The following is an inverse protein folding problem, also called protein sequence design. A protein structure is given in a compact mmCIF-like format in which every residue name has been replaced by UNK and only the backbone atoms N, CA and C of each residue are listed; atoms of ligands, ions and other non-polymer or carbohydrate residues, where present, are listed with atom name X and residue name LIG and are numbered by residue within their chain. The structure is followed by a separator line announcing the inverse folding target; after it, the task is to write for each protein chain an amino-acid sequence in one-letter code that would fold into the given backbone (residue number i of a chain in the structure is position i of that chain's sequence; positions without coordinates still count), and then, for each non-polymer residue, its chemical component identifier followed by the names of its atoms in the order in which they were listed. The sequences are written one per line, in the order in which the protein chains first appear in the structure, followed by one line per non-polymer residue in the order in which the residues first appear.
data_IF_619017556243
#
_entry.id   IF_619017556243
#
_cell.length_a   1.000
_cell.length_b   1.000
_cell.length_c   1.000
_cell.angle_alpha   90.00
_cell.angle_beta   90.00
_cell.angle_gamma   90.00
#
_symmetry.space_group_name_H-M   'P 1'
#
loop_
_entity.id
_entity.type
_entity.pdbx_description
1 polymer ?
#
# COMPACT_ATOMS: atom_id res chain seq x y z
N UNK A 1 -35.38 -23.33 -6.44
CA UNK A 1 -34.34 -21.73 -6.06
C UNK A 1 -32.82 -22.03 -6.77
N UNK A 2 -32.50 -21.96 -7.51
CA UNK A 2 -31.31 -21.92 -7.76
C UNK A 2 -30.46 -20.77 -6.82
N UNK A 3 -29.00 -21.34 -6.67
CA UNK A 3 -28.77 -20.53 -5.32
C UNK A 3 -27.96 -19.13 -6.34
N UNK A 4 -28.09 -18.57 -6.08
CA UNK A 4 -27.59 -16.88 -6.71
C UNK A 4 -26.10 -16.54 -6.89
N UNK A 5 -25.46 -17.44 -6.04
CA UNK A 5 -24.46 -17.68 -6.24
C UNK A 5 -23.65 -19.14 -6.71
N UNK A 6 -22.52 -19.05 -7.95
CA UNK A 6 -21.94 -20.44 -7.58
C UNK A 6 -21.17 -20.78 -7.15
N UNK A 7 -21.32 -22.25 -5.98
CA UNK A 7 -19.98 -22.18 -5.02
C UNK A 7 -18.40 -22.10 -5.64
N UNK A 8 -18.11 -21.27 -4.72
CA UNK A 8 -16.47 -21.20 -4.55
C UNK A 8 -15.87 -22.49 -5.38
N UNK A 9 -15.15 -22.51 -6.70
CA UNK A 9 -14.11 -23.36 -7.03
C UNK A 9 -13.04 -23.64 -6.04
N UNK A 10 -13.17 -24.98 -6.01
CA UNK A 10 -12.82 -25.88 -4.99
C UNK A 10 -10.92 -25.73 -5.06
N UNK A 11 -9.88 -24.81 -5.19
CA UNK A 11 -9.34 -24.83 -5.45
C UNK A 11 -8.07 -25.53 -4.37
N UNK A 12 -8.09 -26.38 -4.04
CA UNK A 12 -7.59 -27.46 -2.97
C UNK A 12 -5.98 -26.96 -2.98
N UNK A 13 -5.27 -27.16 -1.97
CA UNK A 13 -4.20 -26.68 -1.82
C UNK A 13 -3.28 -27.99 -1.81
N UNK A 14 -2.24 -28.36 -2.87
CA UNK A 14 -1.65 -29.70 -3.10
C UNK A 14 -1.60 -30.64 -1.21
N UNK A 15 -2.17 -31.41 -1.55
CA UNK A 15 -2.49 -32.18 -0.16
C UNK A 15 -4.06 -32.13 0.78
N UNK A 16 -4.74 -31.32 -0.33
CA UNK A 16 -6.31 -31.56 0.92
C UNK A 16 -6.56 -30.78 1.56
N UNK A 17 -6.13 -29.63 1.89
CA UNK A 17 -5.93 -28.78 2.97
C UNK A 17 -6.89 -27.80 2.35
N UNK A 18 -8.09 -27.59 3.14
CA UNK A 18 -9.14 -26.60 3.20
C UNK A 18 -8.21 -25.15 3.20
N UNK A 19 -8.91 -24.22 2.29
CA UNK A 19 -8.88 -22.79 2.33
C UNK A 19 -8.65 -21.97 3.23
N UNK A 20 -8.00 -21.22 3.64
CA UNK A 20 -8.23 -19.79 4.82
C UNK A 20 -9.74 -19.91 5.00
N UNK A 21 -9.88 -18.98 3.47
CA UNK A 21 -10.83 -18.01 3.38
C UNK A 21 -11.59 -18.45 1.80
N UNK A 22 -12.85 -19.19 1.33
CA UNK A 22 -13.02 -19.55 0.32
C UNK A 22 -13.38 -18.51 -0.64
N UNK A 23 -14.17 -17.32 0.17
CA UNK A 23 -14.70 -16.43 -0.82
C UNK A 23 -13.91 -15.40 -1.38
N UNK A 24 -12.53 -15.50 -0.49
CA UNK A 24 -11.29 -14.63 -0.86
C UNK A 24 -11.34 -15.19 -2.11
N UNK A 25 -10.96 -16.10 -2.69
CA UNK A 25 -10.80 -17.13 -3.61
C UNK A 25 -10.90 -16.34 -4.90
N UNK A 26 -12.49 -16.36 -5.08
CA UNK A 26 -13.56 -16.03 -5.55
C UNK A 26 -13.71 -14.77 -6.01
N UNK A 27 -13.74 -13.81 -4.78
CA UNK A 27 -13.60 -12.59 -5.30
C UNK A 27 -12.70 -11.64 -5.46
N UNK A 28 -11.07 -12.45 -5.18
CA UNK A 28 -9.98 -11.72 -5.72
C UNK A 28 -9.82 -11.37 -7.14
N UNK A 29 -10.16 -12.22 -7.89
CA UNK A 29 -9.47 -11.88 -9.22
C UNK A 29 -10.73 -11.01 -9.85
N UNK A 30 -12.07 -10.92 -9.05
CA UNK A 30 -13.47 -9.42 -10.24
C UNK A 30 -12.59 -8.50 -9.38
N UNK A 31 -12.57 -8.39 -7.60
CA UNK A 31 -11.83 -6.69 -7.04
C UNK A 31 -10.51 -6.46 -8.09
N UNK A 32 -9.63 -7.34 -8.02
CA UNK A 32 -8.00 -7.03 -9.14
C UNK A 32 -8.62 -6.36 -10.35
N UNK A 33 -9.69 -7.09 -10.92
CA UNK A 33 -9.85 -6.32 -12.23
C UNK A 33 -10.76 -4.93 -12.61
N UNK A 34 -11.41 -5.32 -11.40
CA UNK A 34 -12.00 -3.92 -11.29
C UNK A 34 -10.90 -2.23 -10.46
N UNK A 35 -10.22 -2.64 -9.50
CA UNK A 35 -9.01 -1.96 -9.56
C UNK A 35 -7.88 -1.73 -10.76
N UNK A 36 -7.62 -2.52 -12.01
CA UNK A 36 -7.10 -2.46 -12.92
C UNK A 36 -7.90 -2.11 -14.18
N UNK A 37 -9.27 -1.75 -13.99
CA UNK A 37 -10.04 -0.93 -15.06
C UNK A 37 -10.42 0.96 -14.18
N UNK A 38 -10.13 0.65 -12.73
CA UNK A 38 -9.95 2.14 -11.72
C UNK A 38 -8.51 2.63 -12.42
N UNK A 39 -7.57 1.90 -12.11
CA UNK A 39 -6.19 2.28 -12.28
C UNK A 39 -6.16 2.70 -14.01
N UNK A 40 -6.78 1.96 -14.94
CA UNK A 40 -6.45 2.41 -16.10
C UNK A 40 -7.23 3.94 -16.48
N UNK A 41 -8.26 3.83 -15.92
CA UNK A 41 -9.26 4.98 -15.92
C UNK A 41 -8.26 6.28 -15.34
N UNK A 42 -7.86 6.03 -13.64
CA UNK A 42 -6.67 7.20 -13.40
C UNK A 42 -5.84 7.25 -14.06
N UNK A 43 -4.81 6.44 -14.78
CA UNK A 43 -4.28 6.84 -15.17
C UNK A 43 -4.63 7.54 -16.59
N UNK A 44 -5.33 6.99 -17.35
CA UNK A 44 -5.03 8.26 -18.65
C UNK A 44 -5.88 9.22 -18.42
N UNK A 45 -6.64 9.66 -17.29
CA UNK A 45 -7.06 10.95 -16.91
C UNK A 45 -5.62 11.71 -16.54
N UNK A 46 -4.59 10.92 -15.51
CA UNK A 46 -3.39 11.65 -15.35
C UNK A 46 -2.83 11.97 -16.80
N UNK A 47 -2.50 10.93 -17.79
CA UNK A 47 -1.92 11.43 -18.76
C UNK A 47 -2.69 12.64 -20.02
N UNK A 48 -3.99 12.82 -19.86
CA UNK A 48 -4.49 13.67 -20.59
C UNK A 48 -4.52 15.32 -19.94
N UNK A 49 -3.98 15.00 -19.20
CA UNK A 49 -3.95 16.14 -17.99
C UNK A 49 -4.94 16.73 -17.18
N UNK A 50 -6.08 15.40 -16.62
CA UNK A 50 -6.94 15.64 -15.87
C UNK A 50 -8.59 15.15 -16.76
N UNK A 51 -9.59 14.80 -15.77
CA UNK A 51 -10.58 15.23 -15.72
C UNK A 51 -10.16 16.45 -15.10
N UNK A 52 -11.44 17.77 -15.03
CA UNK A 52 -11.60 18.53 -14.55
C UNK A 52 -11.57 17.75 -12.94
N UNK A 53 -10.67 17.74 -11.48
CA UNK A 53 -10.44 17.16 -10.88
C UNK A 53 -10.95 17.74 -9.40
N UNK A 54 -11.92 18.71 -9.74
CA UNK A 54 -12.94 19.34 -9.05
C UNK A 54 -14.39 18.37 -9.29
N UNK A 55 -14.59 17.80 -10.23
CA UNK A 55 -15.99 17.09 -10.38
C UNK A 55 -15.86 16.05 -10.03
N UNK A 56 -14.75 15.15 -9.91
CA UNK A 56 -14.84 13.79 -9.65
C UNK A 56 -14.24 13.54 -8.14
N UNK A 57 -13.72 14.02 -7.26
CA UNK A 57 -13.14 13.63 -6.29
C UNK A 57 -13.16 12.15 -5.67
N UNK A 58 -14.27 11.74 -5.87
CA UNK A 58 -14.84 10.20 -5.52
C UNK A 58 -13.86 9.41 -6.24
N UNK A 59 -13.29 9.88 -7.05
CA UNK A 59 -12.53 8.66 -7.81
C UNK A 59 -11.31 8.29 -7.21
N UNK A 60 -10.31 9.33 -6.52
CA UNK A 60 -9.41 9.32 -5.78
C UNK A 60 -9.60 8.15 -4.66
N UNK A 61 -11.00 8.95 -3.96
CA UNK A 61 -11.32 8.02 -2.80
C UNK A 61 -11.26 6.27 -3.45
N UNK A 62 -12.11 6.04 -4.71
CA UNK A 62 -12.63 5.06 -5.27
C UNK A 62 -11.14 3.90 -5.66
N UNK A 63 -10.30 4.87 -5.88
CA UNK A 63 -8.76 4.05 -6.35
C UNK A 63 -8.06 3.50 -5.16
N UNK A 64 -8.17 4.30 -4.18
CA UNK A 64 -7.50 3.63 -3.16
C UNK A 64 -8.29 2.64 -2.11
N UNK A 65 -9.87 2.87 -2.23
CA UNK A 65 -10.66 1.77 -1.54
C UNK A 65 -10.14 0.09 -2.24
N UNK A 66 -10.04 0.37 -3.69
CA UNK A 66 -9.73 -1.04 -4.57
C UNK A 66 -8.75 -1.09 -4.50
N UNK A 67 -7.28 0.11 -4.45
CA UNK A 67 -6.01 -1.05 -3.89
C UNK A 67 -6.40 -1.59 -2.49
N UNK A 68 -6.92 -1.37 -1.31
CA UNK A 68 -7.07 -1.64 -0.53
C UNK A 68 -7.67 -3.53 -0.42
N UNK A 69 -8.75 -3.44 -0.82
CA UNK A 69 -9.92 -4.39 -1.09
C UNK A 69 -8.87 -5.85 -1.52
N UNK A 70 -8.02 -5.01 -2.83
CA UNK A 70 -7.83 -5.77 -3.57
C UNK A 70 -5.80 -6.63 -2.68
N UNK A 71 -5.70 -5.38 -1.66
CA UNK A 71 -4.06 -5.76 -1.11
C UNK A 71 -5.35 -6.66 0.12
N UNK A 72 -6.47 -6.66 1.01
CA UNK A 72 -7.06 -7.35 1.81
C UNK A 72 -7.67 -8.59 1.30
N UNK A 73 -8.32 -8.71 -0.03
CA UNK A 73 -8.40 -10.08 -0.86
C UNK A 73 -7.48 -10.95 -1.07
N UNK A 74 -6.50 -10.51 -1.84
CA UNK A 74 -5.23 -11.17 -1.28
C UNK A 74 -4.30 -11.56 -0.11
N UNK A 75 -4.69 -11.05 0.69
CA UNK A 75 -4.18 -11.66 2.01
C UNK A 75 -5.01 -12.64 2.68
N UNK A 76 -6.50 -12.28 2.58
CA UNK A 76 -7.49 -13.37 2.81
C UNK A 76 -7.60 -14.72 2.38
N UNK A 77 -6.85 -14.71 0.84
CA UNK A 77 -6.13 -15.89 0.46
C UNK A 77 -5.60 -17.19 0.88
N UNK A 78 -4.44 -16.10 2.12
CA UNK A 78 -3.42 -16.87 2.83
C UNK A 78 -3.61 -16.80 4.44
N UNK A 79 -4.59 -16.23 4.84
CA UNK A 79 -4.73 -16.08 6.51
C UNK A 79 -6.21 -16.49 6.54
N UNK A 80 -6.38 -16.96 7.70
CA UNK A 80 -8.49 -16.99 8.11
C UNK A 80 -8.71 -15.49 7.82
N UNK A 81 -9.95 -15.22 7.64
CA UNK A 81 -10.83 -13.90 7.58
C UNK A 81 -10.34 -13.33 8.70
N UNK A 82 -10.41 -13.70 9.73
CA UNK A 82 -10.70 -13.20 11.40
C UNK A 82 -9.27 -12.78 11.40
N UNK A 83 -8.44 -12.80 10.63
CA UNK A 83 -6.79 -12.33 11.43
C UNK A 83 -6.43 -11.34 10.29
N UNK A 84 -7.17 -11.74 9.10
CA UNK A 84 -7.33 -10.61 7.40
C UNK A 84 -8.27 -9.34 8.78
N UNK A 85 -9.28 -9.31 9.14
CA UNK A 85 -9.99 -8.02 9.80
C UNK A 85 -9.62 -7.88 10.71
N UNK A 86 -8.87 -8.40 11.72
CA UNK A 86 -8.38 -7.69 12.97
C UNK A 86 -7.38 -7.44 12.30
N UNK A 87 -6.64 -7.53 11.54
CA UNK A 87 -5.08 -6.83 10.68
C UNK A 87 -5.14 -5.75 10.27
N UNK A 88 -6.53 -5.62 9.22
CA UNK A 88 -6.79 -4.64 8.64
C UNK A 88 -7.35 -3.37 9.50
N UNK A 89 -7.93 -3.59 10.82
CA UNK A 89 -8.81 -2.76 11.38
C UNK A 89 -7.89 -2.06 12.36
N UNK A 90 -6.77 -2.78 12.66
CA UNK A 90 -5.89 -2.29 13.50
C UNK A 90 -4.69 -1.59 12.63
N UNK A 91 -4.22 -1.94 11.46
CA UNK A 91 -3.13 -1.12 10.65
C UNK A 91 -4.11 0.44 10.17
N UNK A 92 -5.48 0.06 9.93
CA UNK A 92 -6.39 1.59 9.66
C UNK A 92 -6.47 2.23 10.92
N UNK A 93 -7.25 1.17 12.17
CA UNK A 93 -6.96 2.56 13.12
C UNK A 93 -5.95 3.06 13.72
N UNK A 94 -4.69 2.32 13.66
CA UNK A 94 -3.34 3.21 14.19
C UNK A 94 -3.00 4.27 13.00
N UNK A 95 -2.98 3.91 12.24
CA UNK A 95 -2.40 4.63 11.11
C UNK A 95 -3.11 5.85 10.79
N UNK A 96 -4.43 5.47 11.49
CA UNK A 96 -5.56 6.86 11.25
C UNK A 96 -5.22 7.60 12.62
N UNK A 97 -5.31 6.91 13.63
CA UNK A 97 -4.56 7.45 14.89
C UNK A 97 -3.17 8.43 14.81
N UNK A 98 -2.57 7.80 14.41
CA UNK A 98 -1.17 8.53 13.98
C UNK A 98 -1.38 9.92 13.09
N UNK A 99 -2.05 9.76 12.30
CA UNK A 99 -2.58 10.89 11.18
C UNK A 99 -3.56 12.17 11.47
N UNK A 100 -4.17 11.94 12.82
CA UNK A 100 -4.75 12.80 13.38
C UNK A 100 -3.80 13.85 13.98
N UNK A 101 -3.20 12.42 14.86
CA UNK A 101 -1.77 13.21 15.83
C UNK A 101 -1.08 14.41 15.18
N UNK A 102 -0.44 14.17 14.02
CA UNK A 102 0.44 14.65 13.32
C UNK A 102 -0.18 15.68 12.41
N UNK A 103 -1.67 15.79 12.32
CA UNK A 103 -2.25 16.95 11.61
C UNK A 103 -2.51 17.95 12.61
N UNK A 104 -2.95 17.40 13.83
CA UNK A 104 -3.02 18.30 15.13
C UNK A 104 -1.62 19.35 15.70
N UNK A 105 -0.46 17.98 15.89
CA UNK A 105 1.14 18.59 16.34
C UNK A 105 1.97 18.95 15.18
N UNK A 106 1.91 18.21 14.21
CA UNK A 106 2.83 17.98 12.94
C UNK A 106 3.96 16.88 13.17
N UNK A 107 3.41 15.92 14.58
CA UNK A 107 4.87 14.95 14.39
C UNK A 107 3.97 13.51 14.34
N UNK A 108 4.54 12.63 13.89
CA UNK A 108 5.90 12.51 13.37
C UNK A 108 6.14 13.08 11.90
N UNK A 109 5.81 13.09 11.03
CA UNK A 109 5.42 13.45 9.74
C UNK A 109 6.08 15.17 9.40
N UNK A 110 5.95 16.06 10.31
CA UNK A 110 6.20 17.36 10.13
C UNK A 110 4.61 18.27 10.08
N UNK A 111 4.92 19.39 10.05
CA UNK A 111 3.66 20.36 9.28
C UNK A 111 2.86 20.53 8.38
N UNK A 112 1.71 19.94 8.06
CA UNK A 112 1.66 20.17 6.55
C UNK A 112 -0.37 20.40 6.63
N UNK A 113 -0.80 20.62 5.31
CA UNK A 113 -2.14 21.26 5.10
C UNK A 113 -2.93 20.35 4.12
N UNK A 114 -3.67 19.67 4.76
CA UNK A 114 -4.54 18.47 3.31
C UNK A 114 -5.03 19.77 2.79
N UNK A 115 -5.17 19.39 1.38
CA UNK A 115 -6.90 19.85 0.61
C UNK A 115 -7.61 18.70 0.84
N UNK A 116 -8.87 19.48 -0.01
CA UNK A 116 -9.97 18.96 -1.03
C UNK A 116 -10.15 17.84 -1.61
N UNK A 117 -8.47 17.62 -2.54
CA UNK A 117 -7.92 16.95 -3.34
C UNK A 117 -7.92 15.37 -3.66
N UNK A 118 -7.84 14.73 -2.07
CA UNK A 118 -7.68 13.48 -1.76
C UNK A 118 -9.20 13.02 -1.31
N UNK A 119 -9.64 14.03 -1.20
CA UNK A 119 -10.91 13.49 -0.75
C UNK A 119 -11.51 14.29 1.03
N UNK A 120 -13.12 13.90 1.59
CA UNK A 120 -13.29 14.90 2.53
C UNK A 120 -12.35 14.41 3.96
N UNK A 121 -12.48 15.36 4.69
CA UNK A 121 -11.53 15.25 6.02
C UNK A 121 -12.42 14.48 6.87
N UNK A 122 -12.13 13.53 7.95
CA UNK A 122 -12.62 13.33 9.18
C UNK A 122 -11.17 13.43 10.24
N UNK A 123 -11.89 14.38 11.12
CA UNK A 123 -10.89 14.48 11.86
C UNK A 123 -9.58 15.63 11.36
N UNK A 124 -9.72 16.14 10.50
CA UNK A 124 -8.85 16.82 10.03
C UNK A 124 -8.07 15.92 8.96
N UNK A 125 -8.15 15.10 8.90
CA UNK A 125 -7.57 13.55 8.04
C UNK A 125 -8.24 13.41 7.19
N UNK A 126 -7.69 13.38 5.78
CA UNK A 126 -8.83 12.64 4.29
C UNK A 126 -8.62 11.67 4.84
N UNK A 127 -9.89 10.81 4.31
CA UNK A 127 -10.29 8.89 4.96
C UNK A 127 -9.93 8.07 3.93
N UNK A 128 -8.97 8.28 2.85
CA UNK A 128 -8.43 7.70 2.28
C UNK A 128 -7.17 7.42 2.67
N UNK A 129 -6.25 8.25 3.22
CA UNK A 129 -5.09 8.19 4.01
C UNK A 129 -5.37 6.51 4.47
N UNK A 130 -5.66 6.26 6.09
CA UNK A 130 -6.10 5.03 6.29
C UNK A 130 -5.84 4.08 5.05
N UNK A 131 -6.20 4.09 4.19
CA UNK A 131 -6.67 3.35 2.99
C UNK A 131 -5.05 3.33 2.53
N UNK A 132 -4.43 3.67 2.27
CA UNK A 132 -3.25 4.18 1.37
C UNK A 132 -2.02 3.40 2.40
N UNK A 133 -2.61 3.65 3.76
CA UNK A 133 -1.42 2.79 4.56
C UNK A 133 -1.62 1.41 5.28
N UNK A 134 -2.93 0.98 4.60
CA UNK A 134 -2.99 -0.35 4.84
C UNK A 134 -2.83 -1.18 3.32
N UNK A 135 -2.67 -0.82 2.53
CA UNK A 135 -2.16 -0.64 1.06
C UNK A 135 -0.66 -0.61 0.98
N UNK A 136 -0.24 -0.19 1.28
CA UNK A 136 1.49 0.14 1.59
C UNK A 136 2.09 -1.03 2.52
N UNK A 137 1.32 -0.86 3.57
CA UNK A 137 1.43 -2.14 4.79
C UNK A 137 1.23 -3.52 4.41
N UNK A 138 0.05 -4.10 3.51
CA UNK A 138 -0.03 -5.25 3.35
C UNK A 138 0.97 -5.66 1.81
N UNK A 139 1.37 -4.45 1.21
CA UNK A 139 1.64 -5.33 -0.06
C UNK A 139 3.26 -5.19 0.10
N UNK A 140 3.47 -4.20 0.66
CA UNK A 140 4.76 -4.23 1.51
C UNK A 140 5.43 -5.00 2.50
N UNK A 141 4.83 -5.70 3.07
CA UNK A 141 5.45 -6.39 3.70
C UNK A 141 5.18 -7.83 2.73
N UNK A 142 4.10 -8.00 2.02
CA UNK A 142 4.35 -8.92 0.58
C UNK A 142 5.19 -9.35 -0.14
N UNK A 143 5.39 -7.73 -0.16
CA UNK A 143 7.35 -7.96 -1.18
C UNK A 143 8.48 -8.34 -0.19
N UNK A 144 8.18 -7.55 0.94
CA UNK A 144 9.68 -8.13 1.52
C UNK A 144 10.07 -9.80 2.17
N UNK A 145 8.20 -10.08 1.84
CA UNK A 145 8.16 -11.75 2.44
C UNK A 145 8.64 -12.44 0.52
N UNK A 146 8.88 -11.82 0.01
CA UNK A 146 9.30 -12.17 -1.82
C UNK A 146 10.62 -12.28 -1.62
N UNK A 147 11.27 -11.06 -1.61
CA UNK A 147 12.97 -10.54 -1.32
C UNK A 147 13.53 -11.62 -0.28
N UNK A 148 12.74 -11.46 0.93
CA UNK A 148 13.41 -12.61 2.02
C UNK A 148 13.27 -13.98 2.03
N UNK A 149 12.57 -14.50 0.99
CA UNK A 149 12.54 -16.07 1.02
C UNK A 149 13.36 -16.80 0.70
N UNK A 150 14.40 -16.60 0.30
CA UNK A 150 15.94 -17.34 0.60
C UNK A 150 16.17 -17.49 1.78
N UNK A 151 15.67 -16.58 2.57
CA UNK A 151 16.21 -16.79 4.54
C UNK A 151 15.58 -17.08 4.96
N UNK A 152 14.16 -17.28 4.69
CA UNK A 152 12.81 -17.91 5.65
C UNK A 152 13.43 -18.58 6.54
N UNK A 153 14.76 -19.19 6.74
CA UNK A 153 15.08 -20.19 7.94
C UNK A 153 15.75 -19.38 9.08
N UNK A 154 16.07 -18.42 9.28
CA UNK A 154 16.97 -17.71 9.81
C UNK A 154 15.67 -17.17 11.18
N UNK A 155 16.48 -17.44 12.34
CA UNK A 155 16.37 -17.51 13.10
C UNK A 155 15.16 -15.84 13.55
N UNK A 156 15.82 -15.11 13.01
CA UNK A 156 15.35 -13.70 13.27
C UNK A 156 14.35 -12.67 11.76
N UNK A 157 13.86 -14.29 10.67
CA UNK A 157 13.11 -13.50 9.86
C UNK A 157 11.96 -12.38 9.74
N UNK A 158 11.05 -12.96 11.16
CA UNK A 158 10.22 -12.07 11.75
C UNK A 158 10.77 -10.57 11.52
N UNK A 159 11.26 -10.53 12.27
CA UNK A 159 12.39 -8.97 12.31
C UNK A 159 12.79 -8.46 10.96
N UNK A 160 13.76 -9.13 10.45
CA UNK A 160 13.80 -8.95 8.62
C UNK A 160 12.85 -7.91 8.31
N UNK A 161 11.67 -9.28 8.30
CA UNK A 161 10.97 -9.15 7.59
C UNK A 161 9.82 -7.31 7.59
N UNK A 162 9.88 -7.53 9.05
CA UNK A 162 9.15 -6.24 9.66
C UNK A 162 9.77 -4.65 9.46
N UNK A 163 11.76 -4.69 9.18
CA UNK A 163 12.57 -3.89 9.18
C UNK A 163 12.54 -3.80 7.75
N UNK A 164 12.46 -4.64 6.67
CA UNK A 164 12.15 -4.32 5.14
C UNK A 164 10.79 -3.96 4.70
N UNK A 165 10.04 -4.24 5.49
CA UNK A 165 8.60 -3.72 5.42
C UNK A 165 8.72 -1.91 5.38
N UNK A 166 9.05 -1.97 6.47
CA UNK A 166 9.11 -0.52 7.00
C UNK A 166 10.52 0.55 6.15
N UNK A 167 11.41 0.03 5.58
CA UNK A 167 12.47 0.51 4.48
C UNK A 167 11.63 0.56 3.09
N UNK A 168 10.80 -0.68 2.77
CA UNK A 168 9.83 0.03 1.58
C UNK A 168 8.51 0.75 1.87
N UNK A 169 8.14 1.13 2.90
CA UNK A 169 7.22 2.22 3.26
C UNK A 169 7.79 3.49 3.16
N UNK A 170 8.98 3.64 3.59
CA UNK A 170 9.65 5.31 3.34
C UNK A 170 9.95 4.93 1.82
N UNK A 171 10.39 4.12 1.14
CA UNK A 171 10.57 4.06 -0.64
C UNK A 171 9.43 4.59 -1.49
N UNK A 172 8.11 3.66 -0.90
CA UNK A 172 6.56 4.27 -1.24
C UNK A 172 6.63 5.40 -1.07
N UNK A 173 7.08 6.16 0.18
CA UNK A 173 6.52 7.80 0.44
C UNK A 173 7.15 8.58 -0.81
N UNK A 174 8.85 8.26 -0.43
CA UNK A 174 9.71 8.84 -1.47
C UNK A 174 9.42 9.32 -2.86
N UNK A 175 8.51 8.09 -3.47
CA UNK A 175 8.00 8.69 -4.78
C UNK A 175 6.32 9.24 -4.67
N UNK A 176 5.95 8.59 -3.31
CA UNK A 176 4.37 9.34 -3.20
C UNK A 176 4.45 10.97 -2.92
N UNK A 177 5.62 11.60 -2.24
CA UNK A 177 5.59 12.44 -1.43
C UNK A 177 5.59 13.86 -3.36
N UNK A 178 6.17 13.91 -4.17
CA UNK A 178 6.37 14.71 -5.01
C UNK A 178 5.44 14.68 -6.01
N UNK A 179 4.38 13.27 -5.72
CA UNK A 179 3.13 13.46 -6.32
C UNK A 179 1.76 13.97 -5.66
N UNK A 180 2.10 13.22 -4.49
CA UNK A 180 1.34 14.56 -4.17
C UNK A 180 1.47 16.10 -3.86
N UNK A 181 1.97 16.74 -3.61
CA UNK A 181 2.24 17.89 -3.66
C UNK A 181 2.69 18.61 -4.52
N UNK A 182 3.12 18.21 -5.77
CA UNK A 182 2.92 18.77 -7.24
C UNK A 182 2.11 18.43 -8.29
N UNK A 183 1.86 16.85 -8.36
CA UNK A 183 0.95 16.49 -9.15
C UNK A 183 -1.02 16.93 -8.78
N UNK A 184 -0.88 16.24 -7.37
CA UNK A 184 -2.18 15.88 -7.04
C UNK A 184 -2.49 16.90 -5.66
N UNK A 185 -1.78 18.33 -5.75
CA UNK A 185 -1.57 18.66 -4.39
C UNK A 185 -2.78 17.95 -3.34
N UNK A 186 -2.22 17.05 -3.00
CA UNK A 186 -3.11 16.35 -1.49
C UNK A 186 -2.68 17.36 -0.67
N UNK A 187 -1.96 17.54 -0.12
CA UNK A 187 -1.26 18.04 0.95
C UNK A 187 0.12 18.81 0.67
N UNK A 188 0.07 20.29 1.53
CA UNK A 188 1.24 20.96 1.08
C UNK A 188 2.17 21.15 2.33
N UNK A 189 3.53 21.46 2.54
CA UNK A 189 4.35 20.98 3.87
C UNK A 189 4.55 22.66 4.17
N UNK A 190 3.96 22.86 5.29
CA UNK A 190 4.33 24.32 6.29
C UNK A 190 5.92 23.81 7.06
N UNK A 191 6.89 23.31 6.30
CA UNK A 191 8.28 23.54 6.84
C UNK A 191 8.75 24.45 6.96
N UNK A 192 9.89 25.43 7.51
CA UNK A 192 10.37 26.16 7.47
C UNK A 192 11.69 25.66 6.39
N UNK A 193 11.92 27.12 5.60
CA UNK A 193 13.09 26.81 4.02
C UNK A 193 14.35 26.26 4.90
N UNK A 194 14.35 26.28 5.95
CA UNK A 194 16.22 26.07 6.22
C UNK A 194 16.07 23.89 6.73
N UNK A 195 14.99 23.78 6.47
CA UNK A 195 15.21 22.46 6.86
C UNK A 195 14.82 21.72 5.72
N UNK A 196 16.03 20.72 5.24
CA UNK A 196 16.20 19.36 4.58
C UNK A 196 15.03 19.01 3.83
N UNK A 197 14.30 18.97 2.66
CA UNK A 197 13.55 18.62 2.06
C UNK A 197 13.69 17.93 1.16
N UNK A 198 12.94 17.07 0.71
CA UNK A 198 12.47 16.03 -0.55
C UNK A 198 10.83 16.72 -1.37
N UNK A 199 11.19 17.16 -1.92
CA UNK A 199 9.83 18.09 -2.91
C UNK A 199 9.00 18.84 -1.63
N UNK A 200 9.28 19.47 -1.41
CA UNK A 200 8.76 20.23 -0.11
C UNK A 200 8.92 19.26 1.34
N UNK A 201 8.56 17.84 1.05
CA UNK A 201 8.24 17.26 2.32
C UNK A 201 9.35 17.24 3.14
N UNK A 202 9.44 17.18 4.44
CA UNK A 202 10.60 17.91 5.34
C UNK A 202 11.39 16.26 5.67
N UNK A 203 12.61 16.33 6.04
CA UNK A 203 13.53 14.63 6.26
C UNK A 203 12.37 13.68 7.27
N UNK A 204 12.11 14.56 8.13
CA UNK A 204 11.63 13.95 9.32
C UNK A 204 10.43 13.25 8.86
N UNK A 205 9.73 13.36 7.93
CA UNK A 205 8.81 12.71 7.53
C UNK A 205 9.00 11.36 6.92
N UNK A 206 9.92 11.19 6.37
CA UNK A 206 10.59 9.75 5.67
C UNK A 206 10.81 8.66 7.37
N UNK A 207 11.84 9.86 8.00
CA UNK A 207 11.86 9.18 9.04
C UNK A 207 10.34 9.06 10.15
N UNK A 208 9.56 9.60 10.23
CA UNK A 208 7.92 9.44 10.56
C UNK A 208 7.02 8.07 9.89
N UNK A 209 7.39 8.05 8.89
CA UNK A 209 6.74 7.09 7.76
C UNK A 209 7.72 5.53 8.24
N UNK A 210 8.89 5.55 8.71
CA UNK A 210 8.94 4.47 8.84
C UNK A 210 9.00 4.08 10.65
N UNK A 211 8.36 5.32 11.56
CA UNK A 211 8.44 5.07 12.60
C UNK A 211 7.15 4.40 12.82
N UNK A 212 5.77 4.95 11.84
CA UNK A 212 4.43 4.66 11.47
C UNK A 212 4.44 3.30 11.49
N UNK A 213 5.47 3.32 10.08
CA UNK A 213 5.00 1.30 9.82
C UNK A 213 5.32 0.68 10.81
N UNK A 214 6.28 0.93 11.42
CA UNK A 214 7.10 0.42 12.39
C UNK A 214 5.97 -0.10 13.77
N UNK A 215 5.32 0.96 14.10
CA UNK A 215 4.15 0.89 15.32
C UNK A 215 2.96 0.56 14.58
N UNK A 216 2.53 0.69 13.21
CA UNK A 216 1.08 -0.15 12.78
C UNK A 216 1.76 -1.85 12.40
N UNK A 217 3.14 -2.48 12.13
CA UNK A 217 3.72 -3.52 12.10
C UNK A 217 3.74 -4.21 13.43
N UNK A 218 4.45 -3.58 14.47
CA UNK A 218 3.94 -3.74 15.55
C UNK A 218 2.57 -4.62 16.46
N UNK A 219 1.82 -3.80 16.12
CA UNK A 219 0.59 -4.39 16.40
C UNK A 219 -0.08 -4.78 15.46
N UNK A 220 -0.02 -4.86 14.07
CA UNK A 220 -0.63 -5.93 13.62
C UNK A 220 0.20 -7.39 12.83
N UNK A 221 1.72 -7.54 13.52
CA UNK A 221 2.34 -8.70 12.98
C UNK A 221 1.76 -10.00 14.01
N UNK A 222 1.27 -9.88 15.09
CA UNK A 222 0.18 -10.88 15.40
C UNK A 222 -0.24 -11.91 14.61
N UNK A 223 -1.31 -10.95 13.71
CA UNK A 223 -2.60 -11.34 13.08
C UNK A 223 -2.00 -11.51 11.86
N UNK A 224 -0.96 -11.16 11.28
CA UNK A 224 -0.11 -10.97 9.65
C UNK A 224 0.88 -12.70 9.99
N UNK A 225 1.31 -13.12 11.27
CA UNK A 225 1.42 -14.60 10.95
C UNK A 225 0.70 -15.88 10.87
N UNK A 226 0.73 -16.59 9.75
CA UNK A 226 0.37 -17.64 9.44
C UNK A 226 0.37 -18.62 11.05
N UNK A 227 0.21 -19.13 11.39
CA UNK A 227 0.56 -20.35 12.59
C UNK A 227 -0.50 -21.31 12.00
N UNK A 228 -0.84 -22.15 11.21
CA UNK A 228 -0.93 -23.05 10.43
C UNK A 228 0.40 -23.32 9.09
N UNK A 229 1.24 -22.95 9.15
CA UNK A 229 2.15 -23.17 8.09
C UNK A 229 1.51 -24.31 7.09
N UNK A 230 1.25 -24.07 5.74
CA UNK A 230 0.70 -24.89 4.80
C UNK A 230 1.57 -24.24 3.81
N UNK A 231 2.50 -25.08 2.43
CA UNK A 231 3.25 -24.99 1.78
C UNK A 231 1.97 -23.70 0.46
N UNK A 232 1.93 -22.45 0.67
CA UNK A 232 0.98 -21.85 -0.29
C UNK A 232 1.90 -21.16 -0.99
N UNK A 233 1.82 -21.23 -2.28
CA UNK A 233 2.02 -20.54 -3.97
C UNK A 233 2.86 -19.24 -3.71
N UNK A 234 3.67 -18.86 -4.43
CA UNK A 234 4.05 -17.48 -4.35
C UNK A 234 3.15 -16.64 -5.05
N UNK A 235 3.07 -15.47 -4.12
CA UNK A 235 2.39 -14.07 -4.52
C UNK A 235 2.67 -13.11 -4.68
N UNK A 236 2.39 -13.17 -6.72
CA UNK A 236 2.96 -11.96 -6.98
C UNK A 236 2.10 -10.95 -7.33
N UNK A 237 0.87 -10.62 -6.36
CA UNK A 237 0.32 -10.09 -6.66
C UNK A 237 -0.20 -8.75 -5.63
N UNK A 238 1.18 -8.95 -4.51
CA UNK A 238 1.65 -8.14 -3.20
C UNK A 238 2.55 -7.09 -4.71
N UNK A 239 3.21 -7.71 -5.06
CA UNK A 239 4.33 -6.79 -6.27
C UNK A 239 3.32 -6.41 -7.44
N UNK A 240 2.80 -6.86 -7.90
CA UNK A 240 2.22 -6.54 -9.14
C UNK A 240 1.50 -5.07 -7.96
N UNK A 241 0.66 -5.07 -7.56
CA UNK A 241 -0.16 -3.84 -7.07
C UNK A 241 1.15 -2.75 -6.13
N UNK A 242 2.32 -3.37 -5.93
CA UNK A 242 3.14 -2.20 -5.63
C UNK A 242 3.63 -1.82 -6.94
N UNK A 243 4.05 -2.39 -8.26
CA UNK A 243 4.86 -1.75 -9.14
C UNK A 243 3.20 -0.58 -9.65
N UNK A 244 2.13 -0.86 -9.80
CA UNK A 244 1.14 -0.43 -10.30
C UNK A 244 1.10 0.70 -9.55
N UNK A 245 1.06 0.71 -8.26
CA UNK A 245 0.82 1.86 -7.48
C UNK A 245 2.13 2.99 -7.76
N UNK A 246 3.31 2.73 -7.99
CA UNK A 246 4.57 3.18 -7.60
C UNK A 246 4.98 3.86 -9.58
N UNK A 247 3.82 2.91 -10.20
CA UNK A 247 4.04 3.24 -11.90
C UNK A 247 3.20 4.74 -12.06
N UNK A 248 2.36 4.61 -10.91
CA UNK A 248 1.52 6.16 -11.33
C UNK A 248 1.83 7.01 -10.96
N UNK A 249 2.66 6.87 -9.53
CA UNK A 249 3.23 7.94 -9.28
C UNK A 249 4.16 8.49 -10.36
N UNK A 250 5.17 7.64 -10.60
CA UNK A 250 6.14 8.26 -11.14
C UNK A 250 5.43 8.75 -12.88
N UNK A 251 4.41 7.88 -13.18
CA UNK A 251 4.07 8.95 -14.57
C UNK A 251 3.52 10.36 -14.69
N UNK A 252 3.28 10.45 -12.86
CA UNK A 252 2.75 11.91 -13.00
C UNK A 252 4.10 12.49 -12.29
N UNK A 253 4.78 12.26 -12.12
CA UNK A 253 6.22 13.05 -11.68
C UNK A 253 7.01 12.95 -12.76
N UNK A 254 6.60 12.19 -13.67
CA UNK A 254 7.15 12.77 -15.12
C UNK A 254 6.43 13.80 -15.91
N UNK A 255 5.28 14.00 -16.37
CA UNK A 255 4.41 14.34 -16.46
C UNK A 255 4.21 16.00 -15.94
N UNK A 256 5.20 16.28 -14.76
CA UNK A 256 5.28 17.86 -13.96
C UNK A 256 7.04 18.32 -14.19
N UNK A 257 7.67 16.49 -14.66
CA UNK A 257 9.07 17.15 -14.76
C UNK A 257 10.58 17.12 -14.11
N UNK A 258 9.73 16.12 -12.78
CA UNK A 258 10.40 15.83 -11.69
C UNK A 258 11.39 14.83 -11.75
N UNK A 259 12.02 14.83 -12.53
CA UNK A 259 13.03 13.65 -13.50
C UNK A 259 14.04 12.94 -12.06
N UNK A 260 14.47 13.44 -10.52
CA UNK A 260 15.04 13.18 -10.05
C UNK A 260 13.80 12.09 -8.88
N UNK A 261 12.87 12.84 -9.37
CA UNK A 261 11.51 11.85 -8.08
C UNK A 261 12.00 10.50 -9.27
N UNK A 262 11.51 10.87 -10.48
CA UNK A 262 11.78 10.15 -11.51
C UNK A 262 12.15 8.60 -11.25
N UNK A 263 13.67 9.22 -11.79
CA UNK A 263 14.67 8.33 -11.96
C UNK A 263 15.22 7.62 -10.33
N UNK A 264 14.36 8.25 -8.99
CA UNK A 264 14.78 7.99 -7.79
C UNK A 264 13.39 6.16 -8.02
N UNK A 265 12.34 6.55 -8.26
CA UNK A 265 11.78 5.36 -8.21
C UNK A 265 11.53 4.62 -9.01
N UNK A 266 12.47 5.08 -10.04
CA UNK A 266 12.33 3.73 -11.56
C UNK A 266 13.46 2.53 -10.87
N UNK A 267 14.67 3.32 -10.31
CA UNK A 267 15.44 2.56 -9.85
C UNK A 267 15.32 2.17 -8.46
N UNK A 268 14.62 1.88 -7.71
CA UNK A 268 13.85 1.69 -6.16
C UNK A 268 13.05 0.60 -6.90
N UNK A 269 12.19 0.87 -8.04
CA UNK A 269 11.21 -0.19 -8.47
C UNK A 269 11.70 -1.08 -8.83
N UNK A 270 12.86 -1.33 -10.37
CA UNK A 270 13.74 -2.08 -10.48
C UNK A 270 14.61 -3.13 -9.64
N UNK A 271 14.88 -2.70 -8.45
CA UNK A 271 15.73 -2.44 -7.59
C UNK A 271 14.89 -3.81 -6.70
N UNK A 272 13.56 -3.64 -6.18
CA UNK A 272 12.65 -4.55 -5.50
C UNK A 272 12.07 -5.15 -6.17
N UNK A 273 11.87 -5.54 -7.74
CA UNK A 273 11.79 -6.32 -8.55
C UNK A 273 12.34 -7.26 -9.13
N UNK A 274 13.37 -7.20 -8.90
CA UNK A 274 14.78 -8.24 -9.22
C UNK A 274 14.91 -8.56 -8.29
N UNK A 275 14.93 -8.16 -6.74
CA UNK A 275 15.60 -8.91 -5.65
C UNK A 275 14.03 -9.85 -5.07
N UNK A 276 12.98 -9.09 -5.34
CA UNK A 276 11.33 -9.82 -5.24
C UNK A 276 11.37 -10.83 -6.13
N UNK A 277 11.28 -11.15 -7.69
CA UNK A 277 11.26 -12.09 -8.23
C UNK A 277 12.69 -12.91 -7.97
N UNK A 278 13.85 -12.91 -7.76
CA UNK A 278 15.14 -13.89 -7.31
C UNK A 278 14.82 -14.55 -6.13
N UNK A 279 14.15 -13.75 -5.03
CA UNK A 279 13.76 -14.44 -3.89
C UNK A 279 12.45 -15.36 -3.85
N UNK A 280 11.77 -14.88 -5.22
CA UNK A 280 10.77 -16.24 -5.73
C UNK A 280 10.30 -17.14 -6.05
N UNK A 281 11.96 -17.01 -7.24
CA UNK A 281 12.29 -18.74 -7.62
C UNK A 281 13.22 -19.42 -6.74
N UNK A 282 13.07 -19.00 -5.55
CA UNK A 282 13.99 -19.88 -4.34
C UNK A 282 13.12 -20.60 -3.45
#
# INVERSE_FOLDING_TARGET
MKPLFKPAPTEVFAGGVQLPSPWAHAAHKPVFIAFLVCFAIAWTALLLGGFPSEDWPWLNGLFWLLAAATSLTGLARRLPEQNVFVAATLIVAVSFGIAIIAEKTGVPFGPRTYTAALGEKILGVPWPIPLVWLAVTVNGRGVARLIMRPWRKTTYYGFWVIGLTCLLSVLFDSGLEPFATHVKHYWFWDTPANVPSWYSAPWVNFFGWFAAALGVLGFSTPWLINKQPVKQPTDYYSLALWLLLNFYFTTGNALEQLWPAVAFSFVANAMVSVYAVRGARW
#
